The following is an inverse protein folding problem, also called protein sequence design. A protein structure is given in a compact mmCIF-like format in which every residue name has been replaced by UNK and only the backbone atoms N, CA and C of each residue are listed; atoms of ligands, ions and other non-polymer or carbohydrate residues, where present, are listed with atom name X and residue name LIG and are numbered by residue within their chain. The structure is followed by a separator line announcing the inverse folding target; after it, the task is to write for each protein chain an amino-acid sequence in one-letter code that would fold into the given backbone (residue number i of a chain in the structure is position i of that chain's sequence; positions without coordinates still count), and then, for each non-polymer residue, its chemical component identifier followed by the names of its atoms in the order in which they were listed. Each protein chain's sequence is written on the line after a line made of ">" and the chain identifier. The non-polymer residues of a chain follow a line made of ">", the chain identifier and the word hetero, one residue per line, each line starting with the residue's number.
data_IF_061899977879
#
_entry.id   IF_061899977879
#
_cell.length_a   1.000
_cell.length_b   1.000
_cell.length_c   1.000
_cell.angle_alpha   90.00
_cell.angle_beta   90.00
_cell.angle_gamma   90.00
#
_symmetry.space_group_name_H-M   'P 1'
#
loop_
_entity.id
_entity.type
_entity.pdbx_description
1 polymer ?
#
# COMPACT_ATOMS: atom_id res chain seq x y z
N UNK A 1 16.80 31.84 12.52
CA UNK A 1 17.20 31.46 13.86
C UNK A 1 15.87 30.58 15.11
N UNK A 2 15.88 29.40 15.00
CA UNK A 2 14.46 28.47 15.31
C UNK A 2 14.85 28.79 16.43
N UNK A 3 13.55 29.72 17.46
CA UNK A 3 13.00 29.43 18.75
C UNK A 3 13.30 27.76 19.35
N UNK A 4 13.77 27.00 19.98
CA UNK A 4 13.50 26.48 20.92
C UNK A 4 12.50 26.71 21.85
N UNK A 5 11.56 26.18 22.18
CA UNK A 5 10.28 26.31 23.23
C UNK A 5 11.00 25.06 23.59
N UNK A 6 11.35 26.24 25.11
CA UNK A 6 11.52 25.19 26.53
C UNK A 6 10.28 24.99 27.15
N UNK A 7 9.56 23.62 26.76
CA UNK A 7 8.71 23.04 27.59
C UNK A 7 9.01 22.64 28.97
N UNK A 8 8.96 23.75 30.02
CA UNK A 8 9.39 23.35 31.43
C UNK A 8 8.41 22.31 31.82
N UNK A 9 9.07 20.81 31.76
CA UNK A 9 8.73 20.11 32.08
C UNK A 9 8.93 19.06 33.22
N UNK A 10 8.47 18.79 34.25
CA UNK A 10 9.00 18.60 35.53
C UNK A 10 9.54 17.08 35.65
N UNK A 11 9.47 16.24 34.19
CA UNK A 11 10.26 15.18 34.17
C UNK A 11 11.92 15.42 33.94
N UNK A 12 12.54 16.73 33.04
CA UNK A 12 13.60 17.15 33.11
C UNK A 12 14.21 17.43 33.97
N UNK A 13 13.70 18.35 35.57
CA UNK A 13 14.11 18.74 36.60
C UNK A 13 14.50 17.50 37.53
N UNK A 14 13.59 16.66 37.47
CA UNK A 14 14.11 14.92 38.10
C UNK A 14 15.35 14.85 36.94
N UNK A 15 15.41 14.43 35.73
CA UNK A 15 16.84 13.85 35.18
C UNK A 15 17.93 14.86 35.71
N UNK A 16 18.09 16.48 35.78
CA UNK A 16 19.01 17.12 35.85
C UNK A 16 19.09 16.86 37.72
N UNK A 17 18.40 16.76 38.20
CA UNK A 17 18.54 16.06 39.76
C UNK A 17 19.80 14.80 40.13
N UNK A 18 19.08 13.76 39.35
CA UNK A 18 19.87 12.40 39.21
C UNK A 18 21.50 12.47 38.25
N UNK A 19 21.49 13.65 37.50
CA UNK A 19 22.64 13.95 37.10
C UNK A 19 23.63 14.31 37.58
N UNK A 20 23.15 15.37 38.72
CA UNK A 20 23.73 15.97 39.58
C UNK A 20 24.01 15.26 40.59
N UNK A 21 23.57 14.12 41.01
CA UNK A 21 23.69 12.90 42.07
C UNK A 21 24.53 11.94 41.49
N UNK A 22 25.01 12.23 40.26
CA UNK A 22 26.11 11.13 39.71
C UNK A 22 27.37 11.99 39.71
N UNK A 23 27.89 13.03 39.62
CA UNK A 23 28.50 14.05 39.57
C UNK A 23 29.89 13.24 40.47
N UNK A 24 29.04 12.81 41.97
CA UNK A 24 29.67 12.32 42.97
C UNK A 24 29.95 10.90 43.01
N UNK A 25 29.82 10.24 41.99
CA UNK A 25 30.00 8.29 42.18
C UNK A 25 31.38 8.23 41.10
N UNK A 26 32.08 7.21 41.78
CA UNK A 26 32.99 6.53 40.35
C UNK A 26 32.76 6.50 39.11
N UNK A 27 33.51 6.73 38.25
CA UNK A 27 33.11 6.61 37.11
C UNK A 27 32.41 5.36 36.55
N UNK A 28 33.17 4.38 36.95
CA UNK A 28 32.72 2.75 36.75
C UNK A 28 31.17 2.50 36.82
N UNK A 29 30.94 3.08 37.83
CA UNK A 29 29.08 2.77 38.73
C UNK A 29 28.60 4.08 38.00
N UNK A 30 28.79 5.45 37.62
CA UNK A 30 28.19 6.38 36.90
C UNK A 30 27.80 5.82 35.29
N UNK A 31 28.46 5.23 34.56
CA UNK A 31 28.15 4.61 33.08
C UNK A 31 27.09 4.03 33.13
N UNK A 32 27.19 3.12 33.58
CA UNK A 32 25.34 2.17 33.01
C UNK A 32 24.59 2.88 33.38
N UNK A 33 24.49 3.90 34.52
CA UNK A 33 23.32 4.92 35.14
C UNK A 33 23.33 6.26 34.19
N UNK A 34 24.01 6.47 33.23
CA UNK A 34 24.68 8.05 32.53
C UNK A 34 23.40 7.19 31.20
N UNK A 35 24.12 5.60 30.82
CA UNK A 35 23.75 5.37 29.79
C UNK A 35 21.93 5.08 30.04
N UNK A 36 21.13 5.17 30.81
CA UNK A 36 19.47 4.70 31.17
C UNK A 36 19.40 6.05 31.12
N UNK A 37 19.93 7.24 31.87
CA UNK A 37 19.47 8.51 31.73
C UNK A 37 19.44 9.04 30.12
N UNK A 38 20.77 8.60 29.24
CA UNK A 38 20.88 8.92 27.78
C UNK A 38 19.55 8.46 27.20
N UNK A 39 19.19 6.91 26.84
CA UNK A 39 18.27 6.36 26.45
C UNK A 39 16.47 7.12 26.93
N UNK A 40 16.36 7.35 28.65
CA UNK A 40 15.20 8.12 28.69
C UNK A 40 15.02 9.85 28.17
N UNK A 41 15.86 10.20 28.28
CA UNK A 41 16.06 11.69 27.16
C UNK A 41 15.57 11.68 25.90
N UNK A 42 16.71 10.17 25.46
CA UNK A 42 16.18 9.72 24.06
C UNK A 42 14.41 9.75 23.47
N UNK A 43 13.91 8.76 24.96
CA UNK A 43 12.95 8.01 24.62
C UNK A 43 11.53 9.53 24.92
N UNK A 44 12.23 10.45 25.85
CA UNK A 44 11.38 11.66 26.12
C UNK A 44 11.36 12.83 24.87
N UNK A 45 11.87 12.27 24.19
CA UNK A 45 12.35 13.19 22.88
C UNK A 45 13.44 14.66 23.21
N UNK A 46 13.77 14.58 24.59
CA UNK A 46 14.64 15.77 24.58
C UNK A 46 16.09 15.80 24.32
N UNK A 47 16.62 14.89 23.45
CA UNK A 47 18.05 13.98 23.08
C UNK A 47 17.73 13.33 21.80
N UNK A 48 18.44 13.76 20.78
CA UNK A 48 18.38 12.86 19.28
C UNK A 48 19.01 11.80 19.16
N UNK A 49 18.35 10.17 19.50
CA UNK A 49 18.83 9.21 19.23
C UNK A 49 20.26 9.20 17.81
N UNK A 50 21.25 9.10 18.55
CA UNK A 50 22.67 8.87 17.85
C UNK A 50 22.17 7.82 16.67
N UNK A 51 21.51 6.71 17.23
CA UNK A 51 20.65 5.30 16.14
C UNK A 51 20.47 5.62 15.27
N UNK A 52 20.92 5.21 13.96
CA UNK A 52 20.26 5.32 12.56
C UNK A 52 18.79 5.06 13.00
N UNK A 53 18.02 5.69 12.68
CA UNK A 53 16.62 5.08 11.97
C UNK A 53 16.07 3.81 11.82
N UNK A 54 15.81 3.32 12.43
CA UNK A 54 15.65 1.53 12.36
C UNK A 54 14.47 1.50 11.20
N UNK A 55 15.29 0.69 9.94
CA UNK A 55 15.42 0.85 8.60
C UNK A 55 14.28 0.75 7.62
N UNK A 56 12.75 0.87 8.76
CA UNK A 56 11.50 0.45 8.12
C UNK A 56 10.97 2.03 7.34
N UNK A 57 11.43 2.21 6.30
CA UNK A 57 10.56 2.80 5.07
C UNK A 57 9.79 2.18 5.04
N UNK A 58 8.71 3.10 5.90
CA UNK A 58 7.33 3.10 4.87
C UNK A 58 7.50 2.98 3.41
N UNK A 59 6.63 1.90 2.65
CA UNK A 59 6.60 2.10 1.48
C UNK A 59 5.85 3.47 0.61
N UNK A 60 6.46 4.45 0.25
CA UNK A 60 5.87 5.93 0.10
C UNK A 60 4.24 5.28 0.09
N UNK A 61 3.48 6.66 0.66
CA UNK A 61 2.16 6.46 0.34
C UNK A 61 1.73 6.16 -0.96
N UNK A 62 1.38 5.23 -1.98
CA UNK A 62 0.89 5.26 -2.99
C UNK A 62 0.38 6.73 -3.40
N UNK A 63 0.94 7.19 -4.56
CA UNK A 63 0.12 8.49 -5.25
C UNK A 63 -1.38 7.77 -5.12
N UNK A 64 -2.18 9.50 -4.90
CA UNK A 64 -3.30 9.53 -4.93
C UNK A 64 -3.35 9.25 -6.52
N UNK A 65 -4.23 8.53 -6.96
CA UNK A 65 -4.47 8.56 -8.69
C UNK A 65 -5.45 9.39 -8.75
N UNK A 66 -4.96 10.30 -9.99
CA UNK A 66 -5.30 11.67 -9.82
C UNK A 66 -6.71 11.50 -11.12
N UNK A 67 -8.08 11.04 -10.84
CA UNK A 67 -8.84 10.90 -12.17
C UNK A 67 -8.21 11.45 -13.37
N UNK A 68 -7.67 10.68 -14.57
CA UNK A 68 -8.26 11.11 -15.87
C UNK A 68 -9.22 11.48 -16.36
N UNK A 69 -9.18 12.88 -16.83
CA UNK A 69 -10.54 13.26 -17.46
C UNK A 69 -10.72 12.03 -18.66
N UNK A 70 -11.88 11.42 -18.78
CA UNK A 70 -12.35 11.06 -20.27
C UNK A 70 -11.99 12.03 -21.36
N UNK A 71 -11.61 11.56 -22.54
CA UNK A 71 -11.66 11.52 -23.36
C UNK A 71 -12.97 11.92 -24.59
N UNK A 72 -13.21 12.97 -25.44
CA UNK A 72 -14.07 12.98 -26.34
C UNK A 72 -14.76 11.99 -26.69
N UNK A 73 -13.79 10.61 -27.16
CA UNK A 73 -14.58 9.57 -27.90
C UNK A 73 -15.00 9.18 -27.02
N UNK A 74 -14.53 8.59 -25.82
CA UNK A 74 -15.17 7.91 -24.54
C UNK A 74 -16.38 8.55 -24.30
N UNK A 75 -16.61 9.84 -24.28
CA UNK A 75 -17.93 10.47 -23.77
C UNK A 75 -18.91 10.56 -24.88
N UNK A 76 -18.64 10.45 -26.17
CA UNK A 76 -19.95 9.86 -27.05
C UNK A 76 -20.34 8.28 -27.11
N UNK A 77 -18.83 7.87 -27.08
CA UNK A 77 -19.91 6.18 -26.48
C UNK A 77 -20.64 6.17 -25.62
N UNK A 78 -19.93 6.61 -24.74
CA UNK A 78 -20.70 6.16 -23.38
C UNK A 78 -22.23 6.78 -23.82
N UNK A 79 -22.36 8.24 -24.39
CA UNK A 79 -23.77 8.57 -24.85
C UNK A 79 -24.47 7.79 -25.81
N UNK A 80 -23.57 7.47 -26.43
CA UNK A 80 -24.89 6.02 -27.50
C UNK A 80 -24.95 4.97 -27.13
N UNK A 81 -24.39 4.65 -26.04
CA UNK A 81 -24.58 3.50 -25.25
C UNK A 81 -25.58 3.48 -24.31
N UNK A 82 -26.13 4.54 -23.57
CA UNK A 82 -26.80 5.66 -22.70
C UNK A 82 -28.10 5.63 -23.80
N UNK A 83 -28.07 6.10 -24.80
CA UNK A 83 -29.28 5.94 -25.94
C UNK A 83 -29.81 4.47 -26.57
N UNK A 84 -28.68 3.28 -26.84
CA UNK A 84 -29.28 2.10 -27.10
C UNK A 84 -29.97 1.18 -25.39
N UNK A 85 -29.51 1.56 -24.54
CA UNK A 85 -29.95 0.96 -23.05
C UNK A 85 -31.60 1.09 -23.11
N UNK A 86 -31.69 -0.13 -23.08
CA UNK A 86 -33.29 -0.17 -23.15
C UNK A 86 -34.43 -0.38 -24.89
N UNK A 87 -33.68 0.07 -25.31
CA UNK A 87 -34.03 0.13 -26.63
C UNK A 87 -33.90 -1.81 -27.59
N UNK A 88 -34.86 -2.23 -27.68
CA UNK A 88 -34.60 -3.43 -28.34
C UNK A 88 -35.72 -2.76 -29.63
N UNK A 89 -34.00 -3.37 -30.68
CA UNK A 89 -35.05 -3.33 -32.74
C UNK A 89 -35.04 -4.41 -32.65
N UNK A 90 -36.42 -4.61 -33.02
CA UNK A 90 -36.86 -5.70 -33.48
C UNK A 90 -36.44 -5.96 -35.56
N UNK A 91 -35.04 -6.87 -34.93
CA UNK A 91 -34.90 -7.24 -36.77
C UNK A 91 -35.88 -7.38 -37.37
N UNK A 92 -36.62 -6.56 -37.90
CA UNK A 92 -37.73 -7.02 -39.31
C UNK A 92 -36.82 -7.85 -40.54
N UNK A 93 -36.16 -8.59 -40.77
CA UNK A 93 -36.17 -8.95 -41.73
C UNK A 93 -35.10 -10.40 -41.68
N UNK A 94 -34.85 -11.17 -40.58
CA UNK A 94 -34.26 -12.47 -40.15
C UNK A 94 -35.60 -13.87 -40.64
N UNK A 95 -35.94 -14.11 -42.22
CA UNK A 95 -36.49 -15.24 -42.19
C UNK A 95 -35.70 -16.29 -41.53
N UNK A 96 -36.44 -16.46 -40.43
CA UNK A 96 -35.74 -17.92 -39.98
C UNK A 96 -35.92 -18.89 -40.75
N UNK A 97 -35.07 -19.20 -41.61
CA UNK A 97 -35.07 -21.09 -42.33
C UNK A 97 -34.70 -22.12 -41.40
N UNK A 98 -35.83 -23.03 -41.26
CA UNK A 98 -35.32 -24.49 -41.05
C UNK A 98 -34.24 -25.15 -41.48
N UNK A 99 -33.40 -24.95 -40.21
CA UNK A 99 -32.54 -25.74 -40.73
C UNK A 99 -32.62 -27.43 -40.56
N UNK A 100 -33.14 -27.68 -42.27
CA UNK A 100 -33.14 -29.43 -42.27
C UNK A 100 -31.91 -30.24 -42.44
N UNK A 101 -31.82 -30.34 -40.69
CA UNK A 101 -30.76 -31.36 -40.71
C UNK A 101 -30.60 -32.59 -41.33
N UNK A 102 -30.08 -32.77 -42.52
CA UNK A 102 -29.84 -34.26 -42.81
C UNK A 102 -29.36 -34.59 -41.91
N UNK A 103 -29.71 -36.01 -41.85
CA UNK A 103 -29.28 -36.96 -40.79
C UNK A 103 -27.60 -37.55 -41.54
N UNK A 104 -26.87 -36.80 -41.76
CA UNK A 104 -25.38 -36.92 -41.96
C UNK A 104 -24.47 -37.42 -40.62
N UNK A 105 -23.96 -38.25 -40.39
CA UNK A 105 -23.32 -38.87 -38.99
C UNK A 105 -22.17 -37.71 -38.62
N UNK A 106 -22.58 -37.15 -37.37
CA UNK A 106 -21.22 -36.25 -37.19
C UNK A 106 -20.30 -37.05 -36.88
N UNK A 107 -19.17 -36.62 -37.77
CA UNK A 107 -17.83 -36.60 -37.59
C UNK A 107 -17.32 -36.35 -36.10
N UNK A 108 -17.13 -37.89 -35.19
CA UNK A 108 -16.46 -37.61 -34.13
C UNK A 108 -15.25 -37.13 -34.48
N UNK A 109 -14.09 -36.27 -33.89
CA UNK A 109 -13.30 -35.78 -34.22
C UNK A 109 -12.50 -36.13 -32.85
N UNK A 110 -12.27 -37.46 -32.53
CA UNK A 110 -11.91 -37.93 -30.86
C UNK A 110 -10.67 -38.49 -31.39
N UNK A 111 -10.14 -37.37 -30.46
CA UNK A 111 -8.38 -37.63 -30.06
C UNK A 111 -8.38 -36.54 -28.62
N UNK A 112 -8.56 -37.41 -27.69
CA UNK A 112 -8.06 -36.87 -26.59
C UNK A 112 -6.89 -37.54 -26.44
N UNK A 113 -5.62 -36.16 -26.29
CA UNK A 113 -4.06 -36.60 -26.28
C UNK A 113 -3.54 -35.61 -25.92
N UNK A 114 -2.94 -35.16 -24.70
CA UNK A 114 -2.48 -35.43 -23.66
C UNK A 114 -1.69 -34.27 -22.56
N UNK A 115 -2.00 -34.44 -21.39
CA UNK A 115 -1.71 -32.91 -20.68
C UNK A 115 -0.20 -33.94 -20.25
N UNK A 116 1.15 -33.30 -21.42
CA UNK A 116 2.45 -33.38 -20.38
C UNK A 116 2.66 -32.38 -19.20
N UNK A 117 2.83 -33.02 -18.03
CA UNK A 117 3.33 -32.28 -16.89
C UNK A 117 4.50 -31.07 -17.23
N UNK A 118 4.24 -30.09 -17.23
CA UNK A 118 6.09 -29.40 -17.54
C UNK A 118 6.58 -28.87 -16.31
N UNK A 119 6.80 -29.26 -15.04
CA UNK A 119 7.14 -29.16 -13.97
C UNK A 119 8.80 -29.93 -13.57
N UNK A 120 9.58 -30.37 -14.70
CA UNK A 120 10.91 -30.03 -14.35
C UNK A 120 11.84 -29.41 -15.43
N UNK A 121 12.30 -27.93 -14.55
CA UNK A 121 13.89 -27.69 -14.23
C UNK A 121 14.10 -26.59 -13.52
#
# INVERSE_FOLDING_TARGET
>A
MTDETTIDNPKDEMLEKLERMLENMPENSRQPIRDLINKRKVELGLIKSGLPPAGYKLKKRAKKVVPVKPSRATMKSLGNIAKSVGKITEIKGEVSQDIDVKDEPLKKDRKLTEEADSYKY
#
